data_IF_008889266173
#
_entry.id   IF_008889266173
#
_cell.length_a   1.000
_cell.length_b   1.000
_cell.length_c   1.000
_cell.angle_alpha   90.00
_cell.angle_beta   90.00
_cell.angle_gamma   90.00
#
_symmetry.space_group_name_H-M   'P 1'
#
loop_
_entity.id
_entity.type
_entity.pdbx_description
1 polymer ?
#
# COMPACT_ATOMS: atom_id res chain seq x y z
N UNK A 1 -13.10 11.17 -8.55
CA UNK A 1 -12.20 10.11 -7.58
C UNK A 1 -11.13 10.52 -6.83
N UNK A 2 -10.40 9.87 -6.22
CA UNK A 2 -9.21 10.26 -5.50
C UNK A 2 -8.51 9.03 -5.18
N UNK A 3 -7.32 8.99 -5.18
CA UNK A 3 -6.05 8.09 -5.90
C UNK A 3 -5.39 7.88 -4.44
N UNK A 4 -4.89 7.24 -3.49
CA UNK A 4 -4.23 6.97 -2.11
C UNK A 4 -3.43 5.76 -2.18
N UNK A 5 -2.31 6.34 -1.82
CA UNK A 5 -1.29 5.01 -1.89
C UNK A 5 -0.76 4.58 -0.48
N UNK A 6 -1.21 3.25 0.13
CA UNK A 6 -0.51 2.65 1.39
C UNK A 6 0.74 2.05 0.93
N UNK A 7 1.99 2.10 2.13
CA UNK A 7 2.89 1.23 2.13
C UNK A 7 3.29 1.10 3.80
N UNK A 8 4.43 0.44 4.15
CA UNK A 8 5.03 0.13 4.82
C UNK A 8 6.15 0.35 4.37
N UNK A 9 7.70 1.04 5.14
CA UNK A 9 8.77 0.50 4.89
C UNK A 9 9.45 0.66 6.18
N UNK A 10 10.91 -0.15 5.69
CA UNK A 10 12.00 0.02 6.75
C UNK A 10 12.74 1.48 6.92
N UNK A 11 13.70 1.81 7.47
CA UNK A 11 14.19 2.87 7.95
C UNK A 11 14.82 3.30 6.74
N UNK A 12 15.04 2.36 5.74
CA UNK A 12 15.95 2.46 4.80
C UNK A 12 15.32 2.70 3.28
N UNK A 13 14.04 2.37 3.77
CA UNK A 13 13.13 2.41 2.19
C UNK A 13 12.79 1.02 1.94
N UNK A 14 12.99 -0.04 2.34
CA UNK A 14 12.82 -0.97 2.05
C UNK A 14 11.11 -1.50 1.97
N UNK A 15 10.14 -2.08 0.96
CA UNK A 15 8.95 -2.33 1.30
C UNK A 15 8.63 -3.62 0.32
N UNK A 16 10.16 -4.18 -0.03
CA UNK A 16 9.93 -5.77 0.08
C UNK A 16 11.24 -6.39 0.01
N UNK A 17 11.23 -7.95 0.03
CA UNK A 17 12.02 -9.06 0.00
C UNK A 17 11.58 -10.11 -0.01
N UNK A 18 12.63 -10.48 -1.20
CA UNK A 18 11.71 -12.50 -1.95
C UNK A 18 10.12 -12.64 -1.60
N UNK A 19 9.24 -11.41 -2.15
CA UNK A 19 8.25 -11.70 -2.58
C UNK A 19 7.45 -11.70 -1.16
N UNK A 20 8.00 -10.96 -0.20
CA UNK A 20 7.01 -10.86 0.75
C UNK A 20 7.68 -9.27 1.97
N UNK A 21 6.79 -9.07 2.45
CA UNK A 21 7.60 -8.12 3.75
C UNK A 21 8.00 -8.36 4.59
N UNK A 22 9.09 -8.00 4.89
CA UNK A 22 10.67 -8.83 5.84
C UNK A 22 10.09 -8.13 7.50
N UNK A 23 8.60 -7.76 7.96
CA UNK A 23 8.78 -7.65 9.43
C UNK A 23 7.46 -8.33 9.49
N UNK A 24 6.49 -8.01 10.95
CA UNK A 24 5.40 -8.79 11.26
C UNK A 24 5.19 -7.50 12.12
N UNK A 25 3.91 -6.65 11.90
CA UNK A 25 3.83 -5.70 12.47
C UNK A 25 1.81 -5.42 12.83
N UNK A 26 1.40 -6.64 14.07
CA UNK A 26 -0.16 -5.95 14.32
C UNK A 26 -1.05 -4.70 14.23
N UNK A 27 -0.20 -3.58 14.76
CA UNK A 27 -0.47 -2.15 14.48
C UNK A 27 -0.58 -1.62 12.77
N UNK A 28 0.06 -2.17 12.39
CA UNK A 28 0.23 -1.41 10.77
C UNK A 28 -0.98 -2.11 10.21
N UNK A 29 -1.42 -3.59 10.26
CA UNK A 29 -2.35 -4.52 9.46
C UNK A 29 -3.73 -3.76 9.68
N UNK A 30 -3.89 -2.96 11.24
CA UNK A 30 -4.81 -2.58 11.95
C UNK A 30 -5.67 -1.47 11.16
N UNK A 31 -4.27 -0.69 11.26
CA UNK A 31 -4.34 0.78 10.46
C UNK A 31 -4.59 0.45 8.82
N UNK A 32 -4.37 -0.39 8.65
CA UNK A 32 -4.37 -0.64 7.21
C UNK A 32 -5.61 -0.80 6.82
N UNK A 33 -6.31 -1.96 7.31
CA UNK A 33 -7.71 -1.99 7.56
C UNK A 33 -8.47 -1.32 8.07
N UNK A 34 -8.47 -0.78 9.02
CA UNK A 34 -9.34 1.02 9.41
C UNK A 34 -9.31 2.21 8.27
N UNK A 35 -7.91 2.37 7.69
CA UNK A 35 -8.26 3.45 6.50
C UNK A 35 -9.10 2.59 5.07
N UNK A 36 -9.01 1.57 4.82
CA UNK A 36 -9.37 0.73 3.45
C UNK A 36 -10.63 0.30 3.43
N UNK A 37 -11.15 -0.09 4.92
CA UNK A 37 -12.61 -0.81 4.65
C UNK A 37 -13.27 -0.06 4.06
N UNK A 38 -14.11 -0.76 3.20
CA UNK A 38 -15.06 -0.19 2.69
C UNK A 38 -14.77 0.83 1.18
N UNK A 39 -13.76 0.61 0.82
CA UNK A 39 -12.96 1.19 0.00
C UNK A 39 -12.56 0.20 -1.13
N UNK A 40 -12.13 0.29 -2.30
CA UNK A 40 -11.73 -0.79 -3.14
C UNK A 40 -10.08 -0.47 -3.07
N UNK A 41 -9.58 -1.25 -3.20
CA UNK A 41 -8.14 -1.88 -3.43
C UNK A 41 -7.72 -1.88 -4.55
N UNK A 42 -6.63 -1.94 -4.83
CA UNK A 42 -5.70 -1.84 -6.07
C UNK A 42 -4.68 -2.57 -6.16
N UNK A 43 -4.53 -3.96 -6.27
CA UNK A 43 -2.56 -4.31 -6.37
C UNK A 43 -2.53 -4.90 -7.42
N UNK A 44 -0.88 -4.98 -7.37
CA UNK A 44 -0.74 -6.02 -8.50
C UNK A 44 -0.61 -7.32 -8.00
N UNK A 45 -0.49 -8.26 -9.38
CA UNK A 45 -0.95 -9.77 -8.75
C UNK A 45 0.31 -10.52 -8.28
N UNK A 46 1.35 -9.92 -7.85
CA UNK A 46 2.30 -10.57 -6.49
C UNK A 46 1.79 -10.28 -5.49
N UNK A 47 1.40 -9.08 -5.21
CA UNK A 47 1.02 -8.44 -3.89
C UNK A 47 -0.23 -9.45 -3.57
N UNK A 48 -1.19 -9.66 -4.60
CA UNK A 48 -2.26 -10.87 -4.54
C UNK A 48 -2.01 -11.97 -3.67
N UNK A 49 -0.65 -12.15 -4.43
CA UNK A 49 -0.10 -13.87 -4.17
C UNK A 49 0.20 -14.51 -2.80
N UNK A 50 0.80 -12.66 -2.29
CA UNK A 50 1.48 -12.96 -1.34
C UNK A 50 0.67 -12.49 0.07
N UNK A 51 -1.04 -12.38 0.12
CA UNK A 51 -1.88 -12.44 0.85
C UNK A 51 -1.89 -13.91 1.23
N UNK A 52 -1.99 -14.00 2.37
CA UNK A 52 -2.73 -15.10 3.34
C UNK A 52 -3.77 -15.97 2.19
N UNK A 53 -4.46 -16.72 2.19
CA UNK A 53 -5.76 -17.04 1.67
C UNK A 53 -6.98 -16.83 2.15
N UNK A 54 -6.71 -17.03 3.52
CA UNK A 54 -7.72 -16.55 4.60
C UNK A 54 -8.09 -14.85 4.53
N UNK A 55 -7.48 -14.30 3.88
CA UNK A 55 -7.75 -12.56 3.55
C UNK A 55 -7.45 -12.58 1.89
N UNK A 56 -8.02 -13.34 1.81
CA UNK A 56 -7.89 -13.40 -0.02
C UNK A 56 -9.26 -13.70 -0.80
N UNK A 57 -10.08 -12.78 -0.82
CA UNK A 57 -10.02 -11.38 -0.76
C UNK A 57 -10.07 -11.02 0.58
N UNK A 58 -9.65 -9.37 0.56
CA UNK A 58 -9.55 -8.32 1.64
C UNK A 58 -11.18 -8.25 2.21
N UNK A 59 -11.82 -8.57 3.11
CA UNK A 59 -12.80 -8.57 3.58
C UNK A 59 -13.23 -7.26 3.95
N UNK A 60 -14.97 -6.84 2.94
CA UNK A 60 -15.49 -5.33 3.18
C UNK A 60 -14.68 -4.54 1.90
N UNK A 61 -14.15 -4.79 1.35
CA UNK A 61 -13.56 -3.97 0.18
C UNK A 61 -13.46 -4.57 -1.02
N UNK A 62 -14.18 -3.61 -1.98
CA UNK A 62 -13.90 -4.25 -3.67
C UNK A 62 -12.42 -4.47 -4.05
N UNK A 63 -11.79 -5.80 -4.16
CA UNK A 63 -10.43 -6.07 -4.65
C UNK A 63 -10.23 -6.30 -5.79
N UNK A 64 -9.16 -5.51 -6.68
CA UNK A 64 -8.74 -5.25 -7.84
C UNK A 64 -7.37 -5.63 -8.18
N UNK A 65 -7.00 -6.53 -9.12
CA UNK A 65 -5.84 -7.04 -9.44
C UNK A 65 -5.25 -6.82 -10.94
N UNK A 66 -4.39 -6.11 -10.77
CA UNK A 66 -3.37 -5.83 -11.97
C UNK A 66 -2.63 -7.01 -12.75
N UNK A 67 -2.84 -7.51 -13.74
CA UNK A 67 -2.02 -8.17 -14.39
C UNK A 67 -2.27 -8.55 -15.82
N UNK A 68 -1.18 -8.61 -16.31
CA UNK A 68 -1.23 -9.02 -18.07
C UNK A 68 -2.05 -9.87 -18.46
N UNK A 69 -1.65 -10.98 -17.66
CA UNK A 69 -2.04 -12.91 -18.06
C UNK A 69 -3.36 -12.59 -18.66
N UNK A 70 -3.84 -12.46 -19.93
CA UNK A 70 -5.02 -12.90 -20.63
C UNK A 70 -5.79 -14.14 -19.94
N UNK A 71 -7.01 -13.68 -20.21
CA UNK A 71 -8.31 -14.70 -19.61
C UNK A 71 -7.77 -15.12 -17.86
N UNK A 72 -6.77 -14.52 -16.63
CA UNK A 72 -6.51 -14.83 -15.83
C UNK A 72 -8.06 -14.27 -14.85
N UNK A 73 -8.22 -15.43 -14.10
CA UNK A 73 -9.50 -15.35 -13.06
C UNK A 73 -8.80 -15.67 -11.77
N UNK A 74 -8.82 -14.89 -10.21
CA UNK A 74 -9.17 -15.04 -9.24
C UNK A 74 -10.23 -15.26 -8.34
N UNK A 75 -10.11 -15.98 -7.82
CA UNK A 75 -11.79 -15.63 -6.58
C UNK A 75 -11.51 -14.52 -5.34
N UNK A 76 -12.38 -13.95 -6.07
CA UNK A 76 -12.92 -12.74 -4.93
C UNK A 76 -12.37 -11.41 -5.36
N UNK A 77 -11.41 -11.33 -6.99
CA UNK A 77 -10.89 -10.68 -7.13
C UNK A 77 -11.46 -9.86 -8.58
N UNK A 78 -11.28 -8.68 -8.88
CA UNK A 78 -11.43 -8.75 -10.72
C UNK A 78 -10.16 -8.36 -10.95
N UNK A 79 -10.24 -8.93 -12.50
CA UNK A 79 -8.94 -9.03 -12.95
C UNK A 79 -8.78 -8.11 -13.95
N UNK A 80 -7.87 -6.90 -14.01
CA UNK A 80 -7.37 -5.78 -15.19
C UNK A 80 -5.97 -5.77 -15.42
N UNK A 81 -5.90 -5.11 -16.80
CA UNK A 81 -4.68 -5.44 -17.37
C UNK A 81 -3.93 -4.35 -17.02
N UNK A 82 -4.58 -3.12 -16.41
CA UNK A 82 -3.59 -2.01 -16.26
C UNK A 82 -4.06 -0.93 -15.14
N UNK A 83 -3.30 -0.06 -14.58
CA UNK A 83 -3.87 0.53 -13.74
C UNK A 83 -5.07 1.66 -14.23
N UNK A 84 -4.82 2.23 -15.52
CA UNK A 84 -5.74 2.99 -15.90
C UNK A 84 -7.29 2.13 -15.86
N UNK A 85 -6.96 0.91 -16.44
CA UNK A 85 -8.41 -0.13 -16.59
C UNK A 85 -9.21 -0.56 -15.22
N UNK A 86 -8.49 -0.56 -14.39
CA UNK A 86 -9.26 -0.22 -12.92
C UNK A 86 -9.63 1.06 -12.52
N UNK A 87 -9.25 2.10 -12.44
CA UNK A 87 -10.03 3.32 -11.97
C UNK A 87 -10.51 3.76 -13.26
N UNK A 88 -10.68 2.95 -14.56
CA UNK A 88 -11.97 3.38 -15.50
C UNK A 88 -13.42 2.64 -14.51
N UNK A 89 -12.82 1.30 -14.25
CA UNK A 89 -13.84 0.28 -13.68
C UNK A 89 -14.16 1.04 -11.87
N UNK A 90 -13.43 1.64 -11.63
CA UNK A 90 -13.59 2.20 -9.85
C UNK A 90 -14.33 3.74 -10.26
N UNK A 91 -14.50 4.08 -11.52
CA UNK A 91 -15.09 5.36 -11.79
C UNK A 91 -14.82 6.43 -10.37
N UNK A 92 -16.24 6.89 -9.97
CA UNK A 92 -15.71 7.84 -8.72
C UNK A 92 -15.44 7.68 -7.11
N UNK A 93 -15.26 6.66 -6.87
CA UNK A 93 -14.92 5.61 -6.17
C UNK A 93 -13.29 6.46 -5.14
N UNK A 94 -13.59 6.65 -4.29
CA UNK A 94 -11.86 6.16 -3.04
C UNK A 94 -11.15 5.57 -3.42
N UNK A 95 -10.05 5.25 -4.14
CA UNK A 95 -9.03 3.93 -4.45
C UNK A 95 -7.87 4.02 -3.58
N UNK A 96 -7.35 2.79 -2.89
CA UNK A 96 -6.46 2.79 -1.84
C UNK A 96 -5.34 1.29 -3.13
N UNK A 97 -4.26 2.10 -3.08
CA UNK A 97 -3.01 1.46 -3.55
C UNK A 97 -2.21 0.87 -3.02
N UNK A 98 -2.08 -0.40 -3.00
CA UNK A 98 -1.34 -1.25 -2.04
C UNK A 98 -0.07 -2.43 -2.49
N UNK A 99 0.17 -1.63 -3.40
CA UNK A 99 1.32 -2.28 -3.94
C UNK A 99 1.89 -2.76 -5.33
N UNK A 100 2.46 -3.64 -5.31
CA UNK A 100 3.88 -3.34 -5.50
C UNK A 100 4.46 -2.42 -5.72
N UNK A 101 5.90 -2.32 -5.47
CA UNK A 101 6.69 -1.00 -6.32
C UNK A 101 6.58 -0.47 -7.24
N UNK A 102 6.47 -1.52 -8.25
CA UNK A 102 5.93 -0.85 -10.14
C UNK A 102 4.81 -0.56 -9.89
N UNK A 103 3.40 -1.01 -9.24
CA UNK A 103 1.82 -0.24 -9.09
C UNK A 103 2.36 0.98 -8.43
N UNK A 104 2.84 1.15 -7.22
CA UNK A 104 3.51 2.38 -6.70
C UNK A 104 3.98 3.42 -8.08
N UNK A 105 4.78 3.33 -8.14
CA UNK A 105 5.69 4.11 -9.44
C UNK A 105 4.50 4.64 -10.58
N UNK A 106 3.63 3.96 -11.29
CA UNK A 106 2.83 4.33 -11.73
C UNK A 106 1.91 4.99 -11.08
N UNK A 107 1.02 4.66 -10.48
CA UNK A 107 0.10 5.23 -9.40
C UNK A 107 0.65 6.65 -8.44
N UNK A 108 1.57 7.00 -8.42
CA UNK A 108 2.19 8.08 -7.72
C UNK A 108 2.11 9.34 -8.27
N UNK A 109 1.81 9.82 -9.88
CA UNK A 109 1.75 10.54 -10.54
C UNK A 109 0.25 11.15 -10.53
N UNK A 110 -0.94 10.22 -9.82
CA UNK A 110 -2.51 10.38 -9.98
C UNK A 110 -2.45 10.60 -8.42
N UNK A 111 -1.65 10.68 -7.86
CA UNK A 111 -2.27 10.29 -6.59
C UNK A 111 -1.93 11.56 -5.97
N UNK A 112 -3.27 11.47 -4.67
CA UNK A 112 -3.55 12.96 -3.86
C UNK A 112 -2.95 12.49 -2.34
N UNK A 113 -2.98 11.47 -1.96
CA UNK A 113 -2.30 11.27 -0.71
C UNK A 113 -1.78 9.80 -0.64
N UNK A 114 -0.82 9.96 0.22
CA UNK A 114 -0.19 8.92 0.51
C UNK A 114 0.06 8.68 2.37
N UNK A 115 0.03 7.44 3.15
CA UNK A 115 0.05 6.90 3.91
C UNK A 115 1.02 6.23 4.40
N UNK A 116 1.92 6.38 5.21
CA UNK A 116 3.44 5.78 5.39
C UNK A 116 3.41 5.02 6.62
N UNK A 117 3.11 3.85 6.65
CA UNK A 117 4.41 3.27 8.38
C UNK A 117 5.64 3.09 8.40
N UNK A 118 6.44 3.74 9.14
CA UNK A 118 8.23 3.88 9.10
C UNK A 118 8.50 2.87 10.02
N UNK A 119 8.71 1.78 10.06
CA UNK A 119 9.31 0.61 10.44
C UNK A 119 10.92 0.92 10.57
N UNK A 120 10.97 1.69 12.21
CA UNK A 120 12.44 1.80 12.38
C UNK A 120 13.68 0.72 12.52
N UNK A 121 13.18 -0.30 11.68
CA UNK A 121 14.56 -1.75 11.06
C UNK A 121 14.96 -1.10 10.12
N UNK A 122 16.35 -1.55 9.81
CA UNK A 122 17.30 -1.46 8.37
C UNK A 122 17.28 -2.74 8.27
N UNK A 123 16.70 -3.18 7.34
CA UNK A 123 16.20 -4.73 6.36
C UNK A 123 17.02 -4.71 5.06
N UNK A 124 17.74 -5.61 4.77
CA UNK A 124 17.89 -6.01 3.40
C UNK A 124 16.76 -6.31 1.93
N UNK A 125 16.79 -6.27 1.60
CA UNK A 125 15.55 -5.85 0.43
C UNK A 125 15.38 -5.86 -1.19
N UNK A 126 14.83 -6.03 -1.65
CA UNK A 126 14.95 -5.62 -2.99
C UNK A 126 13.77 -5.00 -3.82
N UNK A 127 13.00 -4.62 -3.22
CA UNK A 127 12.05 -3.08 -3.81
C UNK A 127 12.21 -2.05 -2.73
N UNK A 128 11.92 -1.25 -3.51
CA UNK A 128 11.95 0.24 -2.14
C UNK A 128 10.49 0.88 -2.76
N UNK A 129 10.32 2.03 -1.80
CA UNK A 129 9.06 2.94 -1.58
C UNK A 129 9.86 3.91 -2.79
N UNK A 130 8.56 4.52 -3.81
CA UNK A 130 8.93 5.80 -4.55
C UNK A 130 9.37 6.78 -3.02
N UNK A 131 9.91 7.83 -3.87
CA UNK A 131 10.27 9.07 -2.92
C UNK A 131 9.24 9.44 -3.00
N UNK A 132 9.05 10.73 -2.34
CA UNK A 132 7.96 11.89 -1.79
C UNK A 132 8.60 12.94 -1.23
N UNK A 133 9.22 13.23 -3.14
CA UNK A 133 9.72 14.92 -3.14
C UNK A 133 9.13 15.86 -2.44
N UNK A 134 10.27 17.03 -1.13
CA UNK A 134 9.16 17.60 -0.49
C UNK A 134 8.64 19.09 -1.37
N UNK A 135 8.78 18.78 -2.46
CA UNK A 135 8.72 20.01 -3.63
C UNK A 135 7.05 19.67 -4.04
N UNK A 136 6.69 18.50 -4.14
CA UNK A 136 5.43 17.59 -4.45
C UNK A 136 4.50 17.15 -3.74
N UNK A 137 5.47 17.20 -2.34
CA UNK A 137 4.21 16.20 -1.24
C UNK A 137 5.00 17.07 0.23
N UNK A 138 3.61 17.22 0.46
CA UNK A 138 3.64 17.98 2.36
C UNK A 138 3.28 16.74 3.37
N UNK A 139 4.21 16.47 3.92
CA UNK A 139 3.76 15.63 5.67
C UNK A 139 2.77 16.97 6.28
N UNK A 140 1.69 15.89 6.41
CA UNK A 140 0.41 16.52 7.19
C UNK A 140 0.17 16.48 8.31
N UNK A 141 0.47 14.76 8.65
CA UNK A 141 0.39 14.49 10.16
C UNK A 141 1.93 13.35 10.23
N UNK A 142 1.75 13.30 11.17
CA UNK A 142 2.84 11.96 12.05
C UNK A 142 2.76 11.71 13.32
N UNK A 143 2.39 10.32 13.52
CA UNK A 143 2.03 9.90 15.16
C UNK A 143 3.35 8.51 15.03
N UNK A 144 3.71 8.59 17.00
CA UNK A 144 4.08 9.85 17.28
C UNK A 144 4.43 11.22 16.77
N UNK A 145 4.01 12.46 17.11
CA UNK A 145 4.74 13.61 16.50
C UNK A 145 5.89 13.43 16.68
N UNK A 146 6.80 13.38 17.48
CA UNK A 146 8.13 13.11 17.89
C UNK A 146 8.26 11.31 18.22
N UNK A 147 9.72 10.85 18.16
CA UNK A 147 10.00 9.19 18.09
C UNK A 147 8.92 8.07 17.58
N UNK A 148 8.99 7.67 18.29
CA UNK A 148 8.57 5.95 17.90
C UNK A 148 7.37 5.54 18.69
N UNK A 149 6.26 5.04 18.29
CA UNK A 149 5.61 4.23 19.23
C UNK A 149 6.40 2.57 19.00
N UNK A 150 5.96 1.58 20.00
CA UNK A 150 6.63 0.40 20.19
C UNK A 150 5.35 -0.76 19.85
N UNK A 151 5.48 -1.58 19.08
CA UNK A 151 5.01 -2.67 18.73
C UNK A 151 4.52 -3.82 20.04
N UNK A 152 3.97 -4.84 19.58
CA UNK A 152 3.63 -5.64 20.66
C UNK A 152 4.50 -6.92 20.38
N UNK A 153 5.65 -6.76 19.09
CA UNK A 153 6.51 -7.43 18.41
C UNK A 153 7.97 -6.55 18.75
N UNK A 154 7.90 -5.63 20.38
CA UNK A 154 9.15 -4.72 19.85
C UNK A 154 9.69 -4.36 18.98
N UNK A 155 8.70 -3.74 17.44
CA UNK A 155 9.58 -3.20 16.72
C UNK A 155 9.02 -1.64 16.95
N UNK A 156 9.93 -0.75 16.55
CA UNK A 156 9.84 0.83 16.75
C UNK A 156 8.81 1.15 15.02
N UNK A 157 7.71 2.25 15.80
CA UNK A 157 7.33 2.13 14.10
C UNK A 157 6.59 3.58 14.55
N UNK A 158 6.46 4.13 13.48
CA UNK A 158 5.26 5.46 13.74
C UNK A 158 4.61 5.45 11.86
N UNK A 159 3.51 6.62 12.17
CA UNK A 159 2.57 6.75 10.72
C UNK A 159 2.93 8.23 10.06
N UNK A 160 3.01 8.47 9.19
CA UNK A 160 3.04 9.60 8.13
C UNK A 160 2.25 9.62 7.63
N UNK A 161 1.43 10.96 6.95
CA UNK A 161 0.38 11.23 6.22
C UNK A 161 1.14 12.66 5.34
N UNK A 162 1.25 12.59 4.03
CA UNK A 162 1.59 13.18 3.01
C UNK A 162 0.15 13.04 2.34
N UNK A 163 -0.14 14.74 1.41
CA UNK A 163 -0.63 15.18 0.66
C UNK A 163 0.13 15.90 -0.38
N UNK A 164 -0.60 15.81 -1.16
CA UNK A 164 0.10 16.44 -3.10
C UNK A 164 -0.11 18.21 -2.82
N UNK A 165 0.91 18.56 -3.10
CA UNK A 165 0.94 20.34 -3.16
C UNK A 165 0.27 20.55 -4.10
#
# INVERSE_FOLDING_TARGET
MSVSLIWARSADGVIGSGGGIPWHLPEDQARFRALTFGHPVVMGRSTWESLPERFRPLPGRRNVVLSRTVGLEVAGAEVVASLADALALLGDDEVWVMGGGEVYAQALPLATRVEVTVVGVAVEGDTWAPDLPGDEWRETASDPVDGWHMSSQDVPYRFESYVRR
#
